data_IF_584195945071
#
_entry.id   IF_584195945071
#
_cell.length_a   1.000
_cell.length_b   1.000
_cell.length_c   1.000
_cell.angle_alpha   90.00
_cell.angle_beta   90.00
_cell.angle_gamma   90.00
#
_symmetry.space_group_name_H-M   'P 1'
#
loop_
_entity.id
_entity.type
_entity.pdbx_description
1 polymer ?
#
# COMPACT_ATOMS: atom_id res chain seq x y z
N UNK A 1 -6.04 6.54 -24.16
CA UNK A 1 -5.77 6.70 -22.70
C UNK A 1 -4.92 7.45 -22.52
N UNK A 2 -5.56 8.29 -21.07
CA UNK A 2 -4.82 9.77 -20.27
C UNK A 2 -4.17 8.74 -19.24
N UNK A 3 -3.25 8.66 -19.26
CA UNK A 3 -2.35 8.32 -18.33
C UNK A 3 -2.33 9.34 -17.11
N UNK A 4 -2.92 8.75 -15.92
CA UNK A 4 -3.10 9.46 -15.15
C UNK A 4 -2.17 9.63 -14.13
N UNK A 5 -0.95 10.40 -14.35
CA UNK A 5 0.68 10.49 -14.10
C UNK A 5 0.71 10.82 -12.39
N UNK A 6 -1.50 11.30 -11.65
CA UNK A 6 -1.08 11.94 -10.04
C UNK A 6 -1.36 10.06 -9.71
N UNK A 7 -2.00 9.29 -10.10
CA UNK A 7 -2.40 8.05 -9.38
C UNK A 7 -0.93 7.50 -9.19
N UNK A 8 -0.01 7.36 -10.37
CA UNK A 8 1.53 6.93 -10.31
C UNK A 8 2.08 7.67 -9.06
N UNK A 9 2.17 8.76 -9.25
CA UNK A 9 3.11 9.34 -8.38
C UNK A 9 2.25 9.36 -6.52
N UNK A 10 0.98 9.03 -6.61
CA UNK A 10 0.81 8.33 -5.47
C UNK A 10 0.74 6.99 -5.08
N UNK A 11 1.25 6.20 -5.84
CA UNK A 11 1.28 4.90 -5.69
C UNK A 11 2.76 4.91 -5.52
N UNK A 12 3.87 5.24 -6.26
CA UNK A 12 4.80 5.14 -5.52
C UNK A 12 5.40 5.74 -3.78
N UNK A 13 4.56 6.94 -4.04
CA UNK A 13 4.53 7.35 -2.57
C UNK A 13 4.20 6.14 -1.81
N UNK A 14 3.12 5.52 -1.34
CA UNK A 14 2.28 4.89 -0.51
C UNK A 14 3.63 3.55 -0.29
N UNK A 15 4.03 3.41 -1.53
CA UNK A 15 4.81 2.14 -1.48
C UNK A 15 6.15 2.34 -0.94
N UNK A 16 6.37 3.66 -0.76
CA UNK A 16 8.28 4.20 0.05
C UNK A 16 7.09 4.20 1.66
N UNK A 17 6.17 4.25 2.04
CA UNK A 17 5.65 4.60 3.12
C UNK A 17 5.64 2.91 3.76
N UNK A 18 5.15 2.26 2.38
CA UNK A 18 4.68 1.07 3.61
C UNK A 18 5.90 -0.03 3.04
N UNK A 19 6.99 -0.09 2.81
CA UNK A 19 8.30 -0.50 2.79
C UNK A 19 9.11 0.32 4.08
N UNK A 20 8.80 1.42 4.30
CA UNK A 20 8.78 1.61 5.76
C UNK A 20 8.65 1.71 7.07
N UNK A 21 7.39 0.62 7.02
CA UNK A 21 6.77 0.48 8.05
C UNK A 21 5.52 1.22 8.49
N UNK A 22 5.08 2.15 7.61
CA UNK A 22 4.19 3.10 7.75
C UNK A 22 2.92 2.51 7.16
N UNK A 23 2.56 1.51 7.92
CA UNK A 23 1.45 0.54 7.51
C UNK A 23 0.19 1.72 7.41
N UNK A 24 -0.29 2.27 8.51
CA UNK A 24 -1.21 3.76 8.43
C UNK A 24 -1.19 4.46 7.20
N UNK A 25 -0.20 5.04 7.09
CA UNK A 25 -0.02 6.43 5.90
C UNK A 25 -0.14 5.54 4.11
N UNK A 26 0.72 4.58 4.03
CA UNK A 26 0.06 3.60 3.32
C UNK A 26 -1.01 3.58 2.84
N UNK A 27 -1.66 3.06 3.73
CA UNK A 27 -3.04 2.34 3.59
C UNK A 27 -4.10 3.48 3.29
N UNK A 28 -3.61 4.96 3.91
CA UNK A 28 -4.57 6.26 3.38
C UNK A 28 -4.30 5.96 1.98
N UNK A 29 -2.83 6.38 1.50
CA UNK A 29 -3.03 6.42 0.28
C UNK A 29 -3.53 5.70 -0.99
N UNK A 30 -3.74 4.17 -0.40
CA UNK A 30 -4.17 3.32 -1.15
C UNK A 30 -5.42 3.03 -1.59
N UNK A 31 -6.21 3.67 -0.06
CA UNK A 31 -7.57 3.43 -0.28
C UNK A 31 -8.10 5.17 -1.10
N UNK A 32 -7.20 5.88 -1.47
CA UNK A 32 -7.84 6.85 -2.35
C UNK A 32 -8.40 6.42 -3.70
N UNK A 33 -7.33 5.12 -4.11
CA UNK A 33 -7.47 4.86 -5.66
C UNK A 33 -8.07 3.40 -5.42
N UNK A 34 -9.15 3.50 -4.83
CA UNK A 34 -10.12 1.82 -5.00
C UNK A 34 -10.69 1.37 -6.02
N UNK A 35 -11.32 1.86 -7.16
CA UNK A 35 -11.32 1.28 -8.44
C UNK A 35 -10.22 0.46 -9.32
N UNK A 36 -8.98 0.80 -8.54
CA UNK A 36 -7.88 0.29 -8.79
C UNK A 36 -7.05 -1.41 -7.61
N UNK A 37 -7.15 -2.47 -8.64
CA UNK A 37 -7.27 -3.59 -8.28
C UNK A 37 -5.87 -4.06 -7.38
N UNK A 38 -5.25 -3.09 -7.73
CA UNK A 38 -3.66 -3.07 -7.29
C UNK A 38 -3.50 -2.46 -5.83
N UNK A 39 -3.97 -1.33 -5.83
CA UNK A 39 -4.72 -0.50 -4.68
C UNK A 39 -5.44 -1.23 -3.85
N UNK A 40 -6.31 -1.68 -3.80
CA UNK A 40 -6.98 -2.69 -3.06
C UNK A 40 -6.33 -3.86 -2.50
N UNK A 41 -5.34 -4.36 -3.12
CA UNK A 41 -4.28 -5.41 -2.32
C UNK A 41 -3.63 -4.77 -1.77
N UNK A 42 -3.35 -3.45 -2.37
CA UNK A 42 -1.68 -3.14 -0.90
C UNK A 42 -2.87 -2.24 0.14
N UNK A 43 -4.15 -2.25 0.17
CA UNK A 43 -4.69 -1.78 1.58
C UNK A 43 -5.03 -2.66 2.03
N UNK A 44 -5.46 -3.72 1.54
CA UNK A 44 -5.59 -5.22 2.82
C UNK A 44 -4.36 -5.45 3.28
N UNK A 45 -3.05 -5.38 2.80
CA UNK A 45 -1.74 -5.84 2.86
C UNK A 45 -1.52 -5.02 4.20
N UNK A 46 -1.45 -3.62 4.27
CA UNK A 46 -0.98 -2.44 4.79
C UNK A 46 -2.63 -3.15 6.38
N UNK A 47 -3.62 -3.24 6.21
CA UNK A 47 -4.43 -3.70 7.20
C UNK A 47 -4.05 -5.05 8.09
N UNK A 48 -4.01 -6.20 7.25
CA UNK A 48 -3.03 -7.33 7.56
C UNK A 48 -1.60 -6.89 8.13
N UNK A 49 -0.68 -5.85 8.19
CA UNK A 49 -0.07 -5.86 8.77
C UNK A 49 0.21 -4.79 10.30
N UNK A 50 -1.09 -4.35 10.40
CA UNK A 50 -1.23 -3.00 11.05
C UNK A 50 -1.89 -4.06 12.60
N UNK A 51 -2.52 -5.35 11.87
CA UNK A 51 -3.23 -6.35 12.45
C UNK A 51 -2.13 -7.41 13.30
N UNK A 52 -0.90 -7.06 12.78
CA UNK A 52 -0.37 -7.79 13.09
C UNK A 52 -0.26 -9.35 12.60
N UNK A 53 -1.42 -9.79 12.03
CA UNK A 53 -1.61 -10.95 10.84
C UNK A 53 -0.63 -11.38 9.97
N UNK A 54 0.45 -10.17 9.49
CA UNK A 54 1.67 -10.52 8.67
C UNK A 54 2.88 -9.49 9.50
N UNK A 55 3.88 -10.49 9.36
CA UNK A 55 5.35 -9.44 9.88
C UNK A 55 5.94 -9.16 8.22
N UNK A 56 6.07 -7.93 7.58
CA UNK A 56 7.21 -7.77 6.56
C UNK A 56 8.33 -7.53 6.88
N UNK A 57 9.34 -8.46 6.80
CA UNK A 57 10.58 -8.14 7.73
C UNK A 57 11.59 -7.75 5.92
N UNK A 58 12.06 -6.94 5.65
CA UNK A 58 12.66 -6.61 4.20
C UNK A 58 11.66 -6.51 2.83
N UNK A 59 11.05 -6.56 3.07
CA UNK A 59 9.96 -6.91 1.73
C UNK A 59 9.39 -8.48 1.67
N UNK A 60 9.42 -9.34 2.18
CA UNK A 60 8.81 -10.23 2.36
C UNK A 60 8.20 -10.68 3.43
N UNK A 61 6.81 -11.28 3.91
CA UNK A 61 6.03 -11.69 4.21
C UNK A 61 6.02 -12.89 4.51
N UNK A 62 6.21 -12.28 6.28
CA UNK A 62 6.25 -14.04 7.31
C UNK A 62 4.62 -13.92 7.86
N UNK A 63 4.11 -15.23 8.18
CA UNK A 63 3.31 -15.52 8.62
C UNK A 63 3.60 -16.01 10.13
#
# INVERSE_FOLDING_TARGET
>A
DIIDMEKYRTYEQALVLYYAGQYKKARDLFSANRNDLASAIMTKRCDDAISGVITVLDGVYTM
#
